data_IF_770314917677
#
_entry.id   IF_770314917677
#
_cell.length_a   1.000
_cell.length_b   1.000
_cell.length_c   1.000
_cell.angle_alpha   90.00
_cell.angle_beta   90.00
_cell.angle_gamma   90.00
#
_symmetry.space_group_name_H-M   'P 1'
#
loop_
_entity.id
_entity.type
_entity.pdbx_description
1 polymer ?
#
# COMPACT_ATOMS: atom_id res chain seq x y z
N UNK A 1 -0.58 21.01 25.95
CA UNK A 1 -2.03 19.82 25.46
C UNK A 1 -3.02 20.09 25.19
N UNK A 2 -3.74 19.89 23.98
CA UNK A 2 -4.59 20.04 23.17
C UNK A 2 -5.36 18.88 23.29
N UNK A 3 -6.88 18.89 23.89
CA UNK A 3 -7.75 18.05 24.11
C UNK A 3 -9.40 18.01 24.10
N UNK A 4 -9.72 17.48 23.31
CA UNK A 4 -11.38 17.02 23.07
C UNK A 4 -11.49 18.23 21.74
N UNK A 5 -10.74 17.54 20.54
CA UNK A 5 -11.19 18.17 19.14
C UNK A 5 -12.24 17.29 18.65
N UNK A 6 -13.34 17.64 17.88
CA UNK A 6 -14.46 16.57 17.09
C UNK A 6 -14.67 17.42 16.00
N UNK A 7 -14.10 16.61 14.49
CA UNK A 7 -14.24 17.54 13.55
C UNK A 7 -15.89 16.46 13.01
N UNK A 8 -16.91 17.16 12.77
CA UNK A 8 -18.38 16.59 11.84
C UNK A 8 -18.54 16.53 10.92
N UNK A 9 -17.68 17.23 10.08
CA UNK A 9 -17.86 17.72 8.60
C UNK A 9 -17.05 19.03 8.32
N UNK A 10 -17.42 19.59 6.99
CA UNK A 10 -16.89 20.70 6.47
C UNK A 10 -15.75 20.72 5.76
N UNK A 11 -15.16 21.89 5.19
CA UNK A 11 -13.64 21.85 5.18
C UNK A 11 -12.71 22.67 6.29
N UNK A 12 -11.97 21.92 6.55
CA UNK A 12 -11.05 22.25 7.65
C UNK A 12 -9.82 22.08 7.04
N UNK A 13 -8.62 22.85 7.17
CA UNK A 13 -7.32 23.48 6.79
C UNK A 13 -6.60 24.23 7.40
N UNK A 14 -5.83 22.83 8.28
CA UNK A 14 -5.05 23.22 9.64
C UNK A 14 -3.55 23.30 9.70
N UNK A 15 -3.02 24.52 9.53
CA UNK A 15 -1.37 24.67 9.40
C UNK A 15 -1.33 24.95 11.12
N UNK A 16 0.26 24.09 11.91
CA UNK A 16 1.26 23.98 12.65
C UNK A 16 2.07 25.30 12.76
N UNK A 17 2.11 25.85 13.86
CA UNK A 17 2.87 27.29 13.70
C UNK A 17 4.29 26.49 14.07
N UNK A 18 5.18 27.56 13.51
CA UNK A 18 6.69 27.22 13.63
C UNK A 18 7.48 27.26 14.74
N UNK A 19 6.69 26.89 16.08
CA UNK A 19 7.23 26.56 17.32
C UNK A 19 7.55 25.01 17.19
N UNK A 20 7.05 24.16 16.45
CA UNK A 20 7.10 23.19 16.95
C UNK A 20 5.49 21.83 16.81
N UNK A 21 4.25 23.03 16.43
CA UNK A 21 3.03 22.86 17.07
C UNK A 21 2.88 21.85 15.71
N UNK A 22 1.70 20.59 16.43
CA UNK A 22 0.74 19.82 15.33
C UNK A 22 0.05 20.84 14.30
N UNK A 23 -0.25 20.15 13.33
CA UNK A 23 -1.61 20.84 12.35
C UNK A 23 -2.57 20.83 12.68
N UNK A 24 -3.28 19.61 13.69
CA UNK A 24 -4.30 19.73 14.92
C UNK A 24 -4.16 18.71 15.60
N UNK A 25 -3.80 19.60 16.85
CA UNK A 25 -3.60 19.13 18.26
C UNK A 25 -2.18 19.44 19.08
N UNK A 26 -1.47 19.20 19.59
CA UNK A 26 -0.37 19.41 20.89
C UNK A 26 0.03 20.63 20.17
N UNK A 27 0.75 21.82 20.49
CA UNK A 27 1.62 22.84 21.07
C UNK A 27 2.99 22.17 21.40
N UNK A 28 4.00 22.77 20.98
CA UNK A 28 4.92 22.83 21.59
C UNK A 28 5.30 21.86 22.71
N UNK A 29 5.84 20.83 23.14
CA UNK A 29 5.87 20.03 24.03
C UNK A 29 4.67 19.34 24.59
N UNK A 30 3.64 19.27 23.98
CA UNK A 30 2.29 19.39 23.93
C UNK A 30 1.79 18.28 23.08
N UNK A 31 0.92 17.67 24.12
CA UNK A 31 0.11 16.43 23.17
C UNK A 31 -0.85 16.65 22.43
N UNK A 32 -1.33 15.87 21.61
CA UNK A 32 -3.00 16.30 21.05
C UNK A 32 -3.39 14.69 21.21
N UNK A 33 -4.77 15.05 21.91
CA UNK A 33 -5.47 13.85 22.90
C UNK A 33 -6.85 13.78 22.66
N UNK A 34 -7.73 12.85 22.35
CA UNK A 34 -8.74 12.58 22.01
C UNK A 34 -9.47 13.45 20.60
N UNK A 35 -8.87 13.15 19.36
CA UNK A 35 -8.86 13.73 18.49
C UNK A 35 -9.93 12.94 17.30
N UNK A 36 -11.33 13.47 17.37
CA UNK A 36 -12.49 12.58 16.89
C UNK A 36 -12.65 13.17 15.18
N UNK A 37 -12.37 12.63 14.26
CA UNK A 37 -12.79 12.90 12.69
C UNK A 37 -13.81 11.97 12.46
N UNK A 38 -15.03 12.64 12.21
CA UNK A 38 -16.65 11.93 11.82
C UNK A 38 -17.35 12.89 10.50
N UNK A 39 -16.28 13.26 9.50
CA UNK A 39 -16.34 13.20 8.01
C UNK A 39 -15.32 14.66 8.00
N UNK A 40 -16.34 15.50 6.83
CA UNK A 40 -15.55 16.68 6.27
C UNK A 40 -14.50 15.96 5.35
N UNK A 41 -13.76 17.27 4.77
CA UNK A 41 -12.41 17.40 4.13
C UNK A 41 -11.33 18.00 4.91
N UNK A 42 -10.34 16.90 5.77
CA UNK A 42 -9.84 17.47 6.68
C UNK A 42 -8.20 18.04 5.81
N UNK A 43 -7.38 18.77 6.16
CA UNK A 43 -5.88 18.95 5.65
C UNK A 43 -4.81 19.67 6.35
N UNK A 44 -4.27 18.67 7.09
CA UNK A 44 -3.58 18.89 8.49
C UNK A 44 -2.23 18.85 8.19
N UNK A 45 -1.07 20.41 8.29
CA UNK A 45 0.06 20.16 8.19
C UNK A 45 0.86 20.85 8.71
N UNK A 46 2.15 20.78 9.31
CA UNK A 46 2.95 21.24 9.59
C UNK A 46 3.54 22.38 9.12
N UNK A 47 3.84 23.68 9.13
CA UNK A 47 4.99 24.90 8.53
C UNK A 47 6.12 25.05 9.07
N UNK A 48 7.30 24.94 9.10
CA UNK A 48 8.22 25.51 9.58
C UNK A 48 8.87 24.73 10.91
N UNK A 49 8.11 24.29 11.30
CA UNK A 49 8.01 24.00 13.09
C UNK A 49 7.97 22.72 12.76
N UNK A 50 9.59 22.25 12.33
CA UNK A 50 9.72 20.85 11.67
C UNK A 50 9.40 19.65 12.67
N UNK A 51 9.08 20.34 13.34
CA UNK A 51 9.04 18.65 14.55
C UNK A 51 7.79 18.22 14.78
N UNK A 52 6.40 18.50 14.84
CA UNK A 52 4.98 18.59 14.92
C UNK A 52 4.28 17.48 13.99
N UNK A 53 3.88 16.36 14.52
CA UNK A 53 2.62 15.78 13.60
C UNK A 53 1.81 16.68 13.13
N UNK A 54 1.69 15.68 11.29
CA UNK A 54 0.18 16.74 11.30
C UNK A 54 -1.18 16.43 11.97
N UNK A 55 -1.50 15.44 12.37
CA UNK A 55 -2.32 15.50 13.49
C UNK A 55 -1.89 14.76 14.85
N UNK A 56 -1.76 15.54 16.04
CA UNK A 56 -1.62 14.93 17.19
C UNK A 56 -0.79 15.36 17.98
N UNK A 57 0.27 15.11 18.16
CA UNK A 57 1.63 15.83 18.70
C UNK A 57 2.15 16.77 18.28
N UNK A 58 2.54 17.97 19.50
CA UNK A 58 3.60 19.15 18.59
C UNK A 58 5.13 18.23 18.94
N UNK A 59 5.99 19.02 19.25
CA UNK A 59 7.41 18.42 19.15
C UNK A 59 7.43 18.20 20.82
N UNK A 60 7.61 17.06 21.42
CA UNK A 60 7.89 16.30 22.05
C UNK A 60 6.76 15.97 22.89
N UNK A 61 5.40 16.04 22.17
CA UNK A 61 4.37 15.50 22.34
C UNK A 61 3.72 14.48 22.04
N UNK A 62 2.84 13.55 22.21
CA UNK A 62 2.41 12.13 22.04
C UNK A 62 1.24 12.76 21.27
N UNK A 63 0.30 12.18 20.30
CA UNK A 63 -0.70 11.89 19.58
C UNK A 63 -1.14 10.56 19.96
N UNK A 64 -2.59 11.09 21.13
CA UNK A 64 -3.22 10.12 21.94
C UNK A 64 -4.58 9.81 21.57
N UNK A 65 -5.48 8.81 21.65
CA UNK A 65 -7.17 8.70 21.18
C UNK A 65 -7.35 9.24 20.34
N UNK A 66 -6.71 9.20 19.22
CA UNK A 66 -7.24 9.58 17.61
C UNK A 66 -7.82 8.50 17.10
N UNK A 67 -8.99 9.18 17.14
CA UNK A 67 -10.50 8.44 16.17
C UNK A 67 -10.80 9.18 14.53
N UNK A 68 -10.83 8.21 13.36
CA UNK A 68 -11.02 8.80 12.08
C UNK A 68 -12.04 7.62 11.95
N UNK A 69 -13.31 8.30 11.89
CA UNK A 69 -14.69 7.13 11.42
C UNK A 69 -15.38 7.69 10.17
N UNK A 70 -14.92 8.91 9.50
CA UNK A 70 -15.48 8.51 8.23
C UNK A 70 -14.74 10.22 7.80
N UNK A 71 -14.72 10.79 6.37
CA UNK A 71 -14.56 11.89 5.71
C UNK A 71 -13.25 11.65 4.96
N UNK A 72 -12.55 12.71 4.83
CA UNK A 72 -11.51 12.83 3.65
C UNK A 72 -10.47 13.07 4.44
N UNK A 73 -9.44 12.52 4.92
CA UNK A 73 -8.01 13.04 5.93
C UNK A 73 -6.49 13.18 5.07
N UNK A 74 -6.71 14.19 5.04
CA UNK A 74 -4.48 14.35 4.55
C UNK A 74 -3.83 14.59 5.38
N UNK A 75 -3.36 14.18 5.68
CA UNK A 75 -2.56 14.59 7.32
C UNK A 75 -0.90 14.51 7.01
N UNK A 76 0.01 15.70 7.16
CA UNK A 76 1.62 15.47 6.98
C UNK A 76 2.20 16.08 8.29
N UNK A 77 3.06 15.32 8.70
CA UNK A 77 4.15 15.49 9.63
C UNK A 77 5.15 16.68 9.09
N UNK A 78 6.00 17.58 10.40
CA UNK A 78 7.02 18.29 9.86
C UNK A 78 7.89 16.86 10.01
N UNK A 79 9.25 17.57 10.16
CA UNK A 79 10.54 17.03 9.71
C UNK A 79 10.51 15.93 10.40
N UNK A 80 10.81 16.02 11.75
CA UNK A 80 10.43 14.42 12.93
C UNK A 80 9.12 14.17 12.90
N UNK A 81 8.33 14.93 12.74
CA UNK A 81 6.54 14.47 13.54
C UNK A 81 6.07 13.08 12.46
N UNK A 82 5.24 12.65 12.86
CA UNK A 82 4.46 11.71 12.26
C UNK A 82 3.33 12.27 11.65
N UNK A 83 2.69 11.45 10.30
CA UNK A 83 1.50 12.16 9.47
C UNK A 83 0.33 12.32 10.44
N UNK A 84 0.13 11.46 11.22
CA UNK A 84 -0.87 11.23 12.28
C UNK A 84 -0.14 10.41 13.40
N UNK A 85 -0.08 11.14 14.74
CA UNK A 85 0.36 10.62 15.64
C UNK A 85 1.13 11.76 16.83
N UNK A 86 2.69 10.68 17.23
CA UNK A 86 3.39 11.75 17.57
C UNK A 86 4.57 12.86 17.02
N UNK A 87 4.58 13.72 17.66
CA UNK A 87 6.04 14.84 16.98
C UNK A 87 6.99 14.06 17.38
N UNK A 88 7.95 15.02 16.84
CA UNK A 88 9.32 14.68 17.85
C UNK A 88 9.87 14.19 19.36
N UNK A 89 10.30 13.12 19.18
CA UNK A 89 10.17 12.75 20.98
C UNK A 89 8.93 12.18 21.23
N UNK A 90 7.94 11.56 20.28
CA UNK A 90 6.51 11.56 21.04
C UNK A 90 5.70 10.35 20.41
N UNK A 91 5.39 9.36 21.06
CA UNK A 91 3.89 8.82 20.46
C UNK A 91 3.11 8.63 19.78
N UNK A 92 3.01 8.23 18.41
CA UNK A 92 1.39 7.86 18.52
C UNK A 92 0.87 6.59 19.35
N UNK A 93 -0.23 7.05 20.26
CA UNK A 93 -0.58 6.01 20.99
C UNK A 93 -2.67 5.75 20.71
N UNK A 94 -3.15 4.78 20.60
CA UNK A 94 -4.84 4.47 20.68
C UNK A 94 -5.31 5.08 19.00
N UNK A 95 -4.39 4.71 18.26
CA UNK A 95 -4.69 5.40 16.83
C UNK A 95 -6.25 4.37 16.24
N UNK A 96 -7.13 4.93 16.02
CA UNK A 96 -8.00 4.22 15.55
C UNK A 96 -8.74 4.50 14.36
N UNK A 97 -8.60 4.04 13.18
CA UNK A 97 -9.00 4.22 11.66
C UNK A 97 -10.23 3.32 11.55
N UNK A 98 -11.72 3.69 11.76
CA UNK A 98 -12.46 2.58 11.33
C UNK A 98 -13.39 3.16 9.95
N UNK A 99 -13.04 4.04 9.41
CA UNK A 99 -13.46 4.53 7.75
C UNK A 99 -13.00 5.45 7.32
N UNK A 100 -13.26 6.16 6.17
CA UNK A 100 -12.85 7.37 5.57
C UNK A 100 -11.99 7.48 4.40
N UNK A 101 -11.48 8.03 3.81
CA UNK A 101 -10.16 8.28 2.87
C UNK A 101 -8.93 8.65 4.01
N UNK A 102 -8.12 8.10 3.94
CA UNK A 102 -7.09 8.58 4.96
C UNK A 102 -5.48 8.54 4.19
N UNK A 103 -4.56 9.96 4.12
CA UNK A 103 -3.68 9.62 3.56
C UNK A 103 -2.86 10.50 4.68
N UNK A 104 -1.80 9.88 5.22
CA UNK A 104 -0.83 10.06 6.12
C UNK A 104 0.68 10.53 5.74
N UNK A 105 1.34 11.31 5.94
CA UNK A 105 2.88 11.05 5.47
C UNK A 105 3.36 12.01 6.34
N UNK A 106 4.42 10.68 6.70
CA UNK A 106 5.61 10.93 8.06
C UNK A 106 6.53 12.29 7.19
N UNK A 107 7.06 13.12 8.31
CA UNK A 107 7.93 13.43 8.23
C UNK A 107 9.12 12.72 7.80
N UNK A 108 10.57 13.35 7.67
CA UNK A 108 12.45 12.61 6.77
C UNK A 108 11.89 11.41 8.21
N UNK A 109 12.07 11.58 9.54
CA UNK A 109 12.05 10.80 10.50
C UNK A 109 10.91 10.27 11.50
N UNK A 110 9.38 10.52 11.00
CA UNK A 110 8.73 10.21 11.50
C UNK A 110 7.51 8.98 10.63
N UNK A 111 6.91 8.49 11.56
CA UNK A 111 5.71 7.24 10.89
C UNK A 111 4.85 7.97 9.60
N UNK A 112 4.71 7.55 9.03
CA UNK A 112 2.90 7.65 8.42
C UNK A 112 2.02 7.61 9.16
N UNK A 113 1.47 6.83 9.71
CA UNK A 113 1.05 6.71 11.19
C UNK A 113 1.54 6.22 11.78
N UNK A 114 1.28 6.84 13.22
CA UNK A 114 2.25 6.26 14.41
C UNK A 114 3.18 7.37 15.42
N UNK A 115 4.47 7.08 15.65
CA UNK A 115 5.67 7.96 16.18
C UNK A 115 6.30 8.91 15.10
N UNK A 116 6.43 9.77 16.04
CA UNK A 116 7.37 10.63 15.24
C UNK A 116 9.02 9.89 15.93
N UNK A 117 10.19 10.91 15.36
CA UNK A 117 11.76 10.61 15.97
C UNK A 117 11.46 10.48 17.04
N UNK A 118 12.29 9.12 17.37
CA UNK A 118 12.08 8.50 18.37
C UNK A 118 11.13 8.11 19.21
N UNK A 119 9.87 8.26 18.64
CA UNK A 119 8.57 7.90 19.07
C UNK A 119 8.31 6.59 18.49
N UNK A 120 7.31 5.79 19.00
CA UNK A 120 6.70 4.42 18.87
C UNK A 120 5.24 4.87 18.02
N UNK A 121 4.75 3.38 17.39
CA UNK A 121 3.67 3.35 17.16
C UNK A 121 2.70 2.71 17.79
N UNK A 122 1.88 2.71 18.70
CA UNK A 122 1.62 1.58 20.01
C UNK A 122 -0.07 1.79 20.10
N UNK A 123 -0.84 0.44 20.13
CA UNK A 123 -2.11 0.25 19.35
C UNK A 123 -2.53 0.90 18.58
N UNK A 124 -2.47 0.80 17.17
CA UNK A 124 -2.89 1.28 15.96
C UNK A 124 -3.86 0.23 15.64
N UNK A 125 -5.03 0.73 15.75
CA UNK A 125 -6.30 -0.27 14.65
C UNK A 125 -7.47 0.07 13.51
N UNK A 126 -6.72 -0.71 12.56
CA UNK A 126 -7.40 -0.05 11.53
C UNK A 126 -8.50 -1.37 11.13
N UNK A 127 -9.92 -0.61 11.21
CA UNK A 127 -11.02 -1.91 10.95
C UNK A 127 -11.88 -1.37 9.62
N UNK A 128 -11.44 -0.39 8.85
CA UNK A 128 -12.47 0.01 7.84
C UNK A 128 -11.67 1.34 6.93
N UNK A 129 -12.30 1.93 5.95
CA UNK A 129 -11.81 2.60 5.36
C UNK A 129 -10.54 2.51 3.99
N UNK A 130 -10.23 3.29 3.65
CA UNK A 130 -9.18 3.25 2.09
C UNK A 130 -8.08 4.29 3.06
N UNK A 131 -6.89 3.45 3.66
CA UNK A 131 -6.07 4.37 4.46
C UNK A 131 -4.33 4.10 3.60
N UNK A 132 -3.94 5.09 3.22
CA UNK A 132 -2.59 5.18 2.96
C UNK A 132 -1.53 5.91 3.55
N UNK A 133 -0.91 4.97 4.10
CA UNK A 133 0.41 5.65 5.21
C UNK A 133 1.81 5.51 4.23
N UNK A 134 2.19 6.62 4.58
CA UNK A 134 3.84 6.85 4.11
C UNK A 134 4.82 7.06 5.09
N UNK A 135 5.67 6.41 5.35
CA UNK A 135 6.80 7.11 6.37
C UNK A 135 7.80 8.07 5.61
N UNK A 136 8.23 8.83 6.93
CA UNK A 136 9.57 9.45 6.08
C UNK A 136 10.79 8.42 5.57
N UNK A 137 11.66 9.32 5.61
CA UNK A 137 13.27 8.38 4.91
C UNK A 137 13.58 7.17 5.94
N UNK A 138 12.97 7.34 7.37
CA UNK A 138 13.54 6.69 8.72
C UNK A 138 12.59 6.06 9.08
N UNK A 139 11.08 6.53 9.01
CA UNK A 139 9.84 6.13 9.80
C UNK A 139 9.25 4.59 8.91
N UNK A 140 8.71 4.10 10.01
CA UNK A 140 7.84 3.26 8.90
C UNK A 140 6.34 3.70 8.05
N UNK A 141 5.63 3.13 7.52
CA UNK A 141 4.32 3.41 7.17
C UNK A 141 3.66 3.70 7.95
N UNK A 142 3.40 2.27 8.73
CA UNK A 142 2.38 2.35 9.93
C UNK A 142 3.19 1.61 11.19
N UNK A 143 3.27 2.46 12.12
CA UNK A 143 4.20 1.93 13.48
C UNK A 143 5.29 2.95 13.90
N UNK A 144 6.47 3.15 14.08
CA UNK A 144 7.51 3.28 14.71
C UNK A 144 8.20 4.52 13.87
N UNK A 145 8.51 5.52 14.22
CA UNK A 145 9.81 6.70 13.98
C UNK A 145 10.80 5.39 13.85
N UNK A 146 11.90 6.83 13.12
CA UNK A 146 13.29 6.59 13.52
C UNK A 146 13.74 6.03 14.48
N UNK A 147 14.47 5.32 15.44
CA UNK A 147 14.85 4.30 16.42
C UNK A 147 13.90 3.96 17.25
N UNK A 148 12.64 3.76 17.03
CA UNK A 148 11.51 3.45 17.46
C UNK A 148 11.05 1.88 16.87
N UNK A 149 10.05 1.15 17.96
CA UNK A 149 9.47 -0.07 17.44
C UNK A 149 7.61 0.48 16.97
N UNK A 150 7.62 -0.60 16.79
CA UNK A 150 6.09 -0.95 17.02
C UNK A 150 5.50 -1.42 17.70
N UNK A 151 4.49 -1.39 18.63
CA UNK A 151 3.70 -2.62 18.97
C UNK A 151 2.21 -2.49 19.38
N UNK A 152 1.73 -3.58 18.88
CA UNK A 152 0.51 -4.03 18.55
C UNK A 152 -0.19 -3.14 17.66
N UNK A 153 -0.37 -3.76 16.52
CA UNK A 153 -0.98 -3.20 15.59
C UNK A 153 -1.99 -3.74 15.13
N UNK A 154 -3.30 -3.58 15.15
CA UNK A 154 -4.80 -4.45 14.20
C UNK A 154 -5.15 -3.95 13.29
N UNK A 155 -4.91 -5.10 11.91
CA UNK A 155 -6.11 -4.73 10.81
C UNK A 155 -6.65 -5.66 10.62
N UNK A 156 -8.10 -5.28 11.15
CA UNK A 156 -9.05 -6.29 10.68
C UNK A 156 -10.57 -5.69 9.53
N UNK A 157 -10.04 -4.95 8.91
CA UNK A 157 -10.87 -4.31 7.25
C UNK A 157 -9.98 -3.18 6.65
N UNK A 158 -10.68 -3.11 5.52
CA UNK A 158 -10.36 -1.91 5.01
C UNK A 158 -9.15 -2.05 3.85
N UNK A 159 -9.24 -0.77 3.33
CA UNK A 159 -8.34 -1.00 1.75
C UNK A 159 -7.13 -0.65 2.81
N UNK A 160 -5.64 -0.89 3.33
CA UNK A 160 -4.69 -0.41 3.39
C UNK A 160 -3.36 -0.28 2.67
N UNK A 161 -2.98 0.42 2.69
CA UNK A 161 -1.07 0.79 1.72
C UNK A 161 -0.59 1.57 2.88
N UNK A 162 0.34 0.89 3.44
CA UNK A 162 1.51 1.10 3.78
C UNK A 162 3.01 1.03 3.68
N UNK A 163 3.75 2.28 2.79
CA UNK A 163 4.58 1.83 2.48
C UNK A 163 5.83 2.87 3.68
N UNK A 164 7.02 1.68 3.73
CA UNK A 164 8.20 2.51 5.17
C UNK A 164 8.93 3.40 3.64
N UNK A 165 9.66 4.43 4.54
CA UNK A 165 10.77 5.20 4.28
C UNK A 165 12.00 4.42 3.86
N UNK A 166 12.96 4.65 3.41
CA UNK A 166 14.23 3.96 2.74
C UNK A 166 14.90 2.96 4.15
N UNK A 167 14.73 3.27 5.25
CA UNK A 167 15.10 2.20 6.26
C UNK A 167 13.90 1.81 7.21
N UNK A 168 12.85 2.42 6.75
CA UNK A 168 11.34 1.92 7.14
C UNK A 168 10.71 0.30 6.79
N UNK A 169 10.16 -0.24 8.09
CA UNK A 169 8.63 -1.05 7.70
C UNK A 169 7.99 -0.21 6.78
N UNK A 170 6.97 -1.36 6.20
CA UNK A 170 5.75 -1.06 5.74
C UNK A 170 4.69 -0.92 7.40
N UNK A 171 4.71 -2.05 7.72
CA UNK A 171 4.17 -2.25 8.80
C UNK A 171 5.27 -2.50 9.86
N UNK A 172 5.45 -1.49 11.16
CA UNK A 172 6.31 -2.19 12.46
C UNK A 172 7.37 -0.96 12.69
N UNK A 173 8.50 -1.24 12.43
CA UNK A 173 9.51 -0.71 12.70
C UNK A 173 10.22 0.64 12.08
N UNK A 174 10.40 1.62 12.55
CA UNK A 174 11.00 2.48 11.94
C UNK A 174 12.49 2.15 11.65
N UNK A 175 13.98 2.60 11.02
CA UNK A 175 15.24 2.65 11.38
C UNK A 175 15.54 2.83 12.97
N UNK A 176 16.25 1.45 12.91
CA UNK A 176 17.00 0.77 14.42
C UNK A 176 15.65 0.31 14.76
N UNK A 177 14.44 0.20 14.26
CA UNK A 177 13.35 -0.19 15.52
C UNK A 177 12.67 -1.63 15.19
N UNK A 178 12.43 -1.88 16.03
CA UNK A 178 11.66 -3.47 15.63
C UNK A 178 9.77 -3.51 15.56
N UNK A 179 9.04 -4.25 14.62
CA UNK A 179 7.82 -4.40 14.99
C UNK A 179 7.43 -5.50 15.42
N UNK A 180 6.95 -5.80 16.44
CA UNK A 180 6.00 -6.48 17.23
C UNK A 180 4.33 -6.49 17.76
N UNK A 181 3.75 -7.89 17.86
CA UNK A 181 2.45 -7.98 18.04
C UNK A 181 1.53 -7.38 16.44
N UNK A 182 1.90 -7.69 15.61
CA UNK A 182 0.97 -7.08 14.09
C UNK A 182 0.28 -8.42 14.13
N UNK A 183 -0.87 -8.12 13.70
CA UNK A 183 -2.36 -9.00 14.03
C UNK A 183 -3.30 -8.52 12.59
N UNK A 184 -3.48 -9.38 11.46
CA UNK A 184 -3.99 -8.76 10.07
C UNK A 184 -5.25 -10.03 10.07
N UNK A 185 -6.38 -9.58 10.51
CA UNK A 185 -7.42 -10.50 10.81
C UNK A 185 -8.50 -10.09 9.28
N UNK A 186 -8.21 -9.28 8.34
CA UNK A 186 -9.24 -9.18 7.61
C UNK A 186 -8.52 -7.76 6.71
N UNK A 187 -9.19 -7.52 5.55
CA UNK A 187 -9.29 -6.47 4.47
C UNK A 187 -8.17 -6.80 3.79
N UNK A 188 -7.69 -5.65 2.16
CA UNK A 188 -6.87 -5.95 1.59
C UNK A 188 -5.82 -4.86 1.95
N UNK A 189 -4.65 -5.69 2.67
CA UNK A 189 -3.27 -4.89 2.75
C UNK A 189 -1.98 -5.29 2.08
N UNK A 190 -1.65 -3.73 1.39
CA UNK A 190 -0.50 -3.65 1.26
C UNK A 190 0.24 -2.92 2.00
N UNK A 191 1.43 -3.84 2.06
CA UNK A 191 2.95 -3.11 3.31
C UNK A 191 4.74 -3.49 2.41
N UNK A 192 5.37 -2.54 2.07
CA UNK A 192 6.39 -1.99 1.42
C UNK A 192 7.15 -2.18 2.33
N UNK A 193 8.10 -2.33 2.65
CA UNK A 193 9.00 -1.89 3.35
C UNK A 193 10.44 -0.89 2.38
N UNK A 194 10.85 0.38 2.93
CA UNK A 194 11.71 0.86 1.99
C UNK A 194 13.07 0.17 1.51
N UNK A 195 13.77 0.51 1.62
CA UNK A 195 15.31 -0.32 1.01
C UNK A 195 15.68 -1.38 1.61
N UNK A 196 15.82 -1.03 3.06
CA UNK A 196 16.42 -1.73 4.41
C UNK A 196 15.18 -1.86 5.40
N UNK A 197 14.20 -1.81 4.69
CA UNK A 197 13.19 -2.20 6.01
C UNK A 197 11.96 -3.42 5.21
N UNK A 198 11.68 -4.66 6.76
CA UNK A 198 10.64 -5.45 5.92
C UNK A 198 9.54 -4.69 5.54
N UNK A 199 8.75 -5.33 4.65
CA UNK A 199 7.57 -5.14 4.68
C UNK A 199 6.48 -5.49 5.94
N UNK A 200 6.51 -6.50 6.79
CA UNK A 200 5.77 -6.26 8.08
C UNK A 200 6.91 -6.93 8.76
N UNK A 201 7.13 -5.88 9.95
CA UNK A 201 8.07 -6.20 10.84
C UNK A 201 9.41 -5.49 11.12
N UNK A 202 10.47 -5.47 11.29
CA UNK A 202 11.35 -4.59 11.08
C UNK A 202 11.64 -3.52 10.24
N UNK A 203 12.19 -2.67 10.88
CA UNK A 203 12.80 -1.50 9.90
C UNK A 203 14.89 -2.00 9.68
N UNK A 204 15.12 -1.32 8.91
CA UNK A 204 16.71 -1.25 9.01
C UNK A 204 17.34 -1.94 10.30
N UNK A 205 17.95 -3.14 10.46
CA UNK A 205 18.50 -3.40 11.72
C UNK A 205 17.58 -3.74 12.91
N UNK A 206 16.60 -3.35 12.75
CA UNK A 206 15.36 -3.95 13.89
C UNK A 206 15.09 -5.37 13.44
N UNK A 207 13.95 -6.15 14.35
CA UNK A 207 13.43 -7.55 14.37
C UNK A 207 12.18 -7.33 13.88
N UNK A 208 11.36 -8.35 13.55
CA UNK A 208 10.27 -8.45 13.16
C UNK A 208 9.67 -9.68 14.42
N UNK A 209 8.70 -9.66 15.18
CA UNK A 209 8.05 -11.00 15.61
C UNK A 209 6.63 -10.83 16.24
N UNK A 210 5.99 -11.88 16.21
CA UNK A 210 4.59 -12.24 16.94
C UNK A 210 3.71 -11.50 15.25
N UNK A 211 3.89 -11.98 14.57
CA UNK A 211 3.12 -11.53 13.34
C UNK A 211 1.71 -12.50 12.76
N UNK A 212 0.53 -12.42 13.25
CA UNK A 212 -0.28 -13.16 12.90
C UNK A 212 -1.26 -12.42 11.54
N UNK A 213 -1.94 -13.39 10.56
CA UNK A 213 -2.28 -12.68 9.72
C UNK A 213 -3.47 -14.23 10.28
N UNK A 214 -5.38 -14.17 9.66
CA UNK A 214 -6.34 -14.84 9.92
C UNK A 214 -7.09 -14.02 9.13
N UNK A 215 -8.07 -15.24 8.86
CA UNK A 215 -9.43 -14.78 8.36
C UNK A 215 -10.03 -14.61 7.20
N UNK A 216 -10.13 -13.75 6.87
CA UNK A 216 -9.83 -13.22 5.03
C UNK A 216 -9.30 -12.10 4.64
N UNK A 217 -8.34 -12.28 5.62
CA UNK A 217 -7.31 -10.70 5.11
C UNK A 217 -5.98 -11.28 3.48
N UNK A 218 -6.43 -9.79 2.73
CA UNK A 218 -5.32 -10.54 2.09
C UNK A 218 -3.91 -9.74 2.00
N UNK A 219 -3.15 -10.14 2.27
CA UNK A 219 -2.02 -9.60 2.06
C UNK A 219 -1.16 -9.50 1.46
N UNK A 220 -0.40 -8.40 0.70
CA UNK A 220 1.05 -8.67 0.24
C UNK A 220 1.96 -7.88 0.91
N UNK A 221 2.76 -8.82 1.04
CA UNK A 221 4.10 -8.22 1.91
C UNK A 221 5.13 -8.31 1.33
N UNK A 222 6.01 -7.05 0.74
CA UNK A 222 6.68 -6.58 0.24
C UNK A 222 8.63 -6.39 0.62
N UNK A 223 9.12 -7.01 0.71
CA UNK A 223 10.40 -6.74 0.90
C UNK A 223 10.93 -5.73 0.53
N UNK A 224 11.98 -5.13 1.60
CA UNK A 224 13.10 -3.97 0.50
C UNK A 224 14.32 -4.25 -0.03
N UNK A 225 14.37 -3.60 -1.12
CA UNK A 225 15.82 -3.83 -2.41
C UNK A 225 17.12 -4.00 -1.97
N UNK A 226 17.42 -3.77 -0.26
CA UNK A 226 19.02 -3.46 0.18
C UNK A 226 19.02 -2.37 -0.34
N UNK A 227 20.72 -1.74 0.23
CA UNK A 227 21.27 -0.49 -0.32
C UNK A 227 22.35 -0.91 0.16
N UNK A 228 23.60 0.41 -0.46
CA UNK A 228 25.17 -0.03 0.15
C UNK A 228 25.68 -0.21 1.25
N UNK A 229 24.68 0.01 2.20
CA UNK A 229 25.45 -0.54 3.00
C UNK A 229 24.63 -1.48 4.22
N UNK A 230 23.39 -2.42 4.11
CA UNK A 230 22.70 -2.57 4.44
C UNK A 230 22.00 -3.65 3.07
N UNK A 231 21.33 -5.05 3.11
CA UNK A 231 20.88 -5.89 2.67
C UNK A 231 19.58 -5.45 2.99
N UNK A 232 18.71 -6.11 1.96
CA UNK A 232 17.39 -6.27 1.93
C UNK A 232 16.55 -6.76 2.99
N UNK A 233 15.36 -6.44 3.25
CA UNK A 233 14.77 -6.74 4.49
C UNK A 233 13.97 -7.95 4.22
N UNK A 234 13.39 -8.14 5.21
CA UNK A 234 12.23 -9.55 4.90
C UNK A 234 11.12 -9.10 4.44
N UNK A 235 10.50 -10.05 3.82
CA UNK A 235 8.51 -9.71 3.37
C UNK A 235 7.75 -9.58 4.77
N UNK A 236 8.47 -10.62 5.51
CA UNK A 236 7.80 -10.39 7.22
C UNK A 236 8.81 -11.04 8.29
N UNK A 237 9.29 -10.31 9.00
CA UNK A 237 10.54 -10.64 9.37
C UNK A 237 11.29 -9.25 9.68
N UNK A 238 12.76 -9.86 9.84
CA UNK A 238 13.59 -8.80 10.19
C UNK A 238 13.81 -7.48 9.13
N UNK A 239 14.48 -6.20 9.15
CA UNK A 239 14.78 -5.36 9.02
C UNK A 239 16.47 -5.59 8.15
N UNK A 240 16.60 -5.12 6.97
CA UNK A 240 18.08 -5.55 6.92
C UNK A 240 19.51 -5.06 7.46
N UNK A 241 20.44 -6.13 6.96
CA UNK A 241 21.57 -5.99 8.22
C UNK A 241 22.87 -5.15 7.64
N UNK A 242 23.28 -5.03 8.14
CA UNK A 242 25.41 -4.63 7.61
C UNK A 242 26.12 -5.56 8.06
N UNK A 243 26.06 -6.77 8.39
CA UNK A 243 26.75 -7.75 8.51
C UNK A 243 26.58 -8.31 6.90
N UNK A 244 27.76 -9.12 6.86
CA UNK A 244 27.89 -10.20 5.13
C UNK A 244 28.31 -11.05 5.59
N UNK A 245 27.92 -11.72 4.40
CA UNK A 245 28.42 -13.26 4.02
C UNK A 245 30.10 -13.44 3.70
N UNK A 246 30.30 -14.73 3.39
CA UNK A 246 31.77 -15.05 2.74
C UNK A 246 31.97 -14.14 1.36
N UNK A 247 31.18 -13.67 1.09
CA UNK A 247 31.36 -12.85 -0.35
C UNK A 247 31.42 -11.79 -0.33
N UNK A 248 31.12 -11.19 0.75
CA UNK A 248 31.31 -9.79 1.06
C UNK A 248 29.81 -8.83 0.67
N UNK A 249 29.00 -9.81 0.53
CA UNK A 249 27.28 -9.05 0.02
C UNK A 249 26.44 -8.76 1.50
N UNK A 250 25.96 -7.85 1.86
CA UNK A 250 24.85 -8.19 2.73
C UNK A 250 23.78 -8.59 2.92
N UNK A 251 24.10 -9.17 4.36
CA UNK A 251 22.81 -10.56 4.53
C UNK A 251 21.74 -9.59 4.69
N UNK A 252 20.48 -10.25 3.84
CA UNK A 252 19.03 -9.92 3.99
C UNK A 252 18.70 -9.74 6.04
N UNK A 253 17.66 -9.59 5.82
CA UNK A 253 16.42 -9.69 7.67
C UNK A 253 15.98 -11.22 7.16
N UNK A 254 16.54 -11.25 8.10
CA UNK A 254 15.63 -12.93 8.38
C UNK A 254 13.92 -12.67 8.23
N UNK A 255 13.46 -14.27 7.11
CA UNK A 255 12.54 -13.84 7.19
C UNK A 255 11.86 -14.66 8.91
N UNK A 256 10.04 -14.34 9.32
CA UNK A 256 9.85 -15.00 10.40
C UNK A 256 8.27 -15.81 9.35
N UNK A 257 8.36 -16.93 10.49
CA UNK A 257 6.57 -17.50 9.74
C UNK A 257 6.02 -16.88 10.60
N UNK A 258 4.56 -16.14 9.49
CA UNK A 258 3.63 -15.41 10.57
C UNK A 258 2.98 -16.76 10.70
N UNK A 259 1.87 -16.49 12.36
CA UNK A 259 1.11 -17.37 12.34
C UNK A 259 -0.09 -17.23 11.75
N UNK A 260 -0.35 -18.03 10.91
CA UNK A 260 -1.61 -18.07 9.86
C UNK A 260 -2.58 -18.99 10.05
N UNK A 261 -3.02 -19.13 11.53
CA UNK A 261 -3.86 -20.51 12.06
C UNK A 261 -5.33 -19.67 12.09
N UNK A 262 -6.24 -20.22 11.02
CA UNK A 262 -7.58 -19.84 10.54
C UNK A 262 -7.44 -18.41 9.51
N UNK A 263 -6.43 -18.82 8.48
CA UNK A 263 -6.38 -17.86 7.38
C UNK A 263 -7.31 -18.57 6.72
N UNK A 264 -8.20 -18.33 6.16
CA UNK A 264 -9.55 -19.24 5.58
C UNK A 264 -10.69 -17.86 5.09
N UNK A 265 -10.90 -17.32 3.95
CA UNK A 265 -10.22 -17.36 2.59
C UNK A 265 -9.11 -16.27 2.25
N UNK A 266 -8.63 -16.04 3.15
CA UNK A 266 -7.42 -14.92 3.19
C UNK A 266 -5.99 -15.55 2.73
N UNK A 267 -5.15 -14.94 2.72
CA UNK A 267 -3.45 -15.26 1.92
C UNK A 267 -2.70 -14.10 2.10
N UNK A 268 -1.11 -14.38 2.26
CA UNK A 268 -0.26 -13.59 2.59
C UNK A 268 0.08 -14.01 0.58
N UNK A 269 0.77 -13.07 0.29
CA UNK A 269 1.65 -13.11 -0.69
C UNK A 269 2.95 -11.97 -0.86
N UNK A 270 4.41 -12.91 -0.44
CA UNK A 270 5.69 -12.47 0.03
C UNK A 270 6.11 -12.32 -1.43
N UNK A 271 6.54 -11.01 -1.60
CA UNK A 271 7.45 -10.72 -2.82
C UNK A 271 8.81 -10.11 -2.24
N UNK A 272 9.90 -10.27 -3.08
CA UNK A 272 11.22 -9.94 -3.16
C UNK A 272 11.37 -9.56 -4.43
N UNK A 273 12.35 -7.88 -4.44
CA UNK A 273 12.75 -7.59 -5.65
C UNK A 273 14.07 -7.52 -5.97
N UNK A 274 14.92 -7.85 -7.12
CA UNK A 274 16.34 -7.36 -7.29
C UNK A 274 16.42 -6.06 -7.12
N UNK A 275 17.48 -5.58 -7.35
CA UNK A 275 17.92 -4.12 -7.52
C UNK A 275 17.00 -3.22 -8.34
N UNK A 276 16.89 -3.95 -10.13
CA UNK A 276 16.70 -3.44 -11.34
C UNK A 276 15.00 -3.59 -10.72
N UNK A 277 14.11 -4.24 -10.27
CA UNK A 277 12.64 -3.96 -9.78
C UNK A 277 12.44 -4.93 -10.03
N UNK A 278 12.70 -5.92 -10.84
CA UNK A 278 12.12 -6.89 -11.48
C UNK A 278 11.81 -7.88 -9.96
N UNK A 279 10.60 -8.95 -10.17
CA UNK A 279 10.39 -10.40 -8.92
C UNK A 279 11.85 -10.68 -9.22
N UNK A 280 12.72 -11.14 -7.53
CA UNK A 280 13.24 -12.02 -7.61
C UNK A 280 12.91 -13.56 -6.69
N UNK A 281 12.07 -13.19 -6.03
CA UNK A 281 11.09 -14.70 -5.47
C UNK A 281 9.86 -13.72 -4.69
N UNK A 282 8.89 -15.10 -4.89
CA UNK A 282 7.48 -14.57 -4.92
C UNK A 282 6.90 -16.42 -4.13
N UNK A 283 5.84 -16.07 -3.02
CA UNK A 283 5.51 -17.22 -2.86
C UNK A 283 4.41 -17.00 -2.00
N UNK A 284 3.16 -17.86 -1.89
CA UNK A 284 1.86 -17.61 -1.42
C UNK A 284 1.86 -18.54 0.43
N UNK A 285 1.15 -17.58 1.00
CA UNK A 285 0.73 -18.83 2.11
C UNK A 285 -0.96 -18.06 2.60
N UNK A 286 -1.70 -20.11 2.79
CA UNK A 286 -0.78 -20.73 2.15
C UNK A 286 -0.75 -21.28 0.62
N UNK A 287 -0.36 -22.32 0.29
CA UNK A 287 0.32 -22.12 -0.92
C UNK A 287 -0.77 -22.79 -2.06
N UNK A 288 -1.90 -22.94 -1.69
CA UNK A 288 -3.06 -23.34 -2.10
C UNK A 288 -4.28 -21.74 -2.71
N UNK A 289 -3.83 -20.61 -1.82
CA UNK A 289 -4.14 -19.68 -2.29
C UNK A 289 -3.37 -19.07 -3.28
N UNK A 290 -2.12 -19.27 -3.66
CA UNK A 290 -1.36 -19.74 -4.90
C UNK A 290 -2.41 -19.40 -6.42
N UNK A 291 -2.54 -18.67 -6.76
CA UNK A 291 -3.32 -18.54 -8.72
C UNK A 291 -2.46 -19.71 -9.11
N UNK A 292 -3.01 -20.43 -9.60
CA UNK A 292 -2.85 -21.30 -10.30
C UNK A 292 -2.48 -21.28 -11.59
N UNK A 293 -1.15 -21.31 -12.50
CA UNK A 293 -0.90 -20.63 -13.32
C UNK A 293 -1.87 -21.41 -14.71
N UNK A 294 -2.30 -21.26 -15.55
CA UNK A 294 -3.38 -21.56 -16.59
C UNK A 294 -2.41 -22.65 -17.11
N UNK A 295 -2.93 -23.86 -16.56
CA UNK A 295 -1.90 -25.10 -16.86
C UNK A 295 -2.82 -25.63 -18.45
N UNK A 296 -1.72 -25.48 -19.49
CA UNK A 296 -3.15 -25.94 -20.80
C UNK A 296 -3.64 -27.02 -20.44
N UNK A 297 -5.06 -26.91 -20.69
CA UNK A 297 -6.14 -28.44 -20.35
C UNK A 297 -5.43 -29.40 -21.32
N UNK A 298 -4.87 -30.82 -20.33
CA UNK A 298 -4.77 -31.83 -20.99
C UNK A 298 -5.60 -32.40 -21.84
N UNK A 299 -5.31 -32.74 -22.88
CA UNK A 299 -6.87 -32.61 -23.99
C UNK A 299 -7.04 -34.38 -24.23
N UNK A 300 -7.14 -34.99 -22.94
CA UNK A 300 -7.74 -36.39 -22.70
C UNK A 300 -8.56 -36.50 -21.21
N UNK A 301 -8.64 -35.19 -20.85
CA UNK A 301 -9.51 -35.03 -19.23
C UNK A 301 -11.07 -34.88 -19.92
N UNK A 302 -11.89 -35.43 -20.08
CA UNK A 302 -13.34 -34.74 -19.98
C UNK A 302 -13.82 -33.29 -19.49
N UNK A 303 -14.57 -32.75 -20.06
CA UNK A 303 -14.69 -31.59 -19.49
C UNK A 303 -15.95 -31.54 -18.59
N UNK A 304 -15.93 -30.93 -17.69
CA UNK A 304 -16.76 -30.02 -16.63
C UNK A 304 -17.20 -29.06 -17.19
N UNK A 305 -18.64 -28.73 -17.70
CA UNK A 305 -19.02 -27.56 -18.41
C UNK A 305 -18.04 -26.29 -17.50
N UNK A 306 -17.32 -25.84 -17.63
CA UNK A 306 -17.25 -24.12 -17.35
C UNK A 306 -17.17 -23.64 -18.58
N UNK A 307 -18.50 -22.20 -18.70
CA UNK A 307 -18.43 -21.21 -19.77
C UNK A 307 -17.55 -20.52 -19.94
N UNK A 308 -16.20 -20.79 -20.19
CA UNK A 308 -14.61 -20.33 -21.09
C UNK A 308 -15.32 -19.96 -22.20
N UNK A 309 -15.53 -18.40 -22.42
CA UNK A 309 -15.51 -17.56 -23.34
C UNK A 309 -14.27 -17.96 -24.19
N UNK A 310 -14.34 -18.56 -25.07
CA UNK A 310 -13.53 -18.51 -26.33
C UNK A 310 -13.03 -17.30 -27.25
N UNK A 311 -12.04 -17.15 -26.50
CA UNK A 311 -11.57 -15.43 -27.24
C UNK A 311 -10.48 -15.81 -28.15
N UNK A 312 -11.16 -16.67 -29.10
CA UNK A 312 -10.45 -17.02 -30.39
C UNK A 312 -9.77 -15.15 -31.05
N UNK A 313 -8.58 -15.33 -30.77
CA UNK A 313 -7.62 -14.50 -31.18
C UNK A 313 -7.17 -13.33 -30.28
N UNK A 314 -6.05 -13.14 -30.03
CA UNK A 314 -5.79 -12.03 -28.79
C UNK A 314 -6.30 -10.46 -29.46
N UNK A 315 -7.15 -10.01 -28.81
CA UNK A 315 -7.86 -8.78 -29.63
C UNK A 315 -7.77 -7.60 -28.37
N UNK A 316 -7.22 -7.96 -27.56
CA UNK A 316 -7.06 -6.89 -25.76
C UNK A 316 -5.68 -7.94 -25.18
N UNK A 317 -4.44 -6.85 -24.82
CA UNK A 317 -3.39 -7.59 -24.35
C UNK A 317 -2.85 -6.60 -23.20
N UNK A 318 -2.58 -6.95 -22.68
CA UNK A 318 -1.26 -5.94 -21.18
C UNK A 318 0.07 -6.23 -21.60
N UNK A 319 0.02 -5.02 -21.67
CA UNK A 319 1.70 -5.06 -22.37
C UNK A 319 2.86 -4.24 -21.21
N UNK A 320 3.60 -4.10 -20.90
CA UNK A 320 5.02 -3.13 -19.94
C UNK A 320 4.56 -1.48 -20.67
N UNK A 321 4.85 -0.82 -20.23
CA UNK A 321 4.83 0.94 -20.88
C UNK A 321 5.84 0.78 -21.81
N UNK A 322 6.65 -0.37 -22.10
CA UNK A 322 7.75 -0.51 -23.08
C UNK A 322 7.15 -1.57 -24.09
N UNK A 323 6.73 -2.01 -24.14
CA UNK A 323 5.93 -2.50 -25.50
C UNK A 323 5.88 -4.20 -24.95
N UNK A 324 6.08 -4.46 -24.04
CA UNK A 324 6.45 -5.88 -23.61
C UNK A 324 5.35 -6.13 -22.94
N UNK A 325 4.73 -7.83 -23.70
CA UNK A 325 3.10 -8.24 -23.29
C UNK A 325 3.24 -8.98 -22.02
N UNK A 326 2.79 -8.71 -20.54
CA UNK A 326 2.57 -9.21 -19.72
C UNK A 326 1.22 -10.04 -18.99
N UNK A 327 1.15 -10.63 -18.68
CA UNK A 327 0.24 -12.31 -18.13
C UNK A 327 -0.85 -11.51 -17.62
N UNK A 328 -2.23 -11.70 -17.68
CA UNK A 328 -3.50 -10.79 -17.46
C UNK A 328 -3.98 -11.95 -17.08
N UNK A 329 -5.19 -11.98 -15.75
CA UNK A 329 -6.71 -12.51 -16.06
C UNK A 329 -7.47 -12.19 -16.62
N UNK A 330 -8.54 -12.34 -17.20
CA UNK A 330 -9.82 -11.69 -18.11
C UNK A 330 -11.17 -12.45 -17.51
N UNK A 331 -11.93 -11.68 -17.06
CA UNK A 331 -13.35 -12.33 -16.64
C UNK A 331 -14.07 -11.63 -16.67
N UNK A 332 -15.49 -12.16 -17.18
CA UNK A 332 -16.59 -11.48 -17.39
C UNK A 332 -17.32 -11.36 -16.40
N UNK A 333 -18.06 -10.32 -15.25
CA UNK A 333 -18.94 -10.31 -14.06
C UNK A 333 -20.08 -9.71 -14.68
N UNK A 334 -21.22 -9.87 -15.10
CA UNK A 334 -22.54 -9.65 -15.37
C UNK A 334 -22.01 -8.90 -16.80
N UNK A 335 -22.50 -7.25 -16.95
CA UNK A 335 -21.95 -6.63 -18.08
C UNK A 335 -20.51 -5.68 -17.76
N UNK A 336 -19.59 -6.47 -17.07
CA UNK A 336 -17.90 -6.07 -16.99
C UNK A 336 -17.25 -6.92 -17.11
N UNK A 337 -16.44 -6.53 -18.15
CA UNK A 337 -15.15 -7.56 -18.44
C UNK A 337 -13.93 -6.90 -17.11
N UNK A 338 -13.71 -7.70 -16.03
CA UNK A 338 -12.43 -7.21 -15.76
C UNK A 338 -11.61 -7.73 -15.85
N UNK A 339 -10.06 -7.18 -16.26
CA UNK A 339 -8.69 -7.34 -16.17
C UNK A 339 -7.86 -6.75 -15.73
N UNK A 340 -7.33 -7.78 -15.10
CA UNK A 340 -6.22 -7.99 -13.87
C UNK A 340 -4.70 -8.63 -13.94
N UNK A 341 -4.16 -7.73 -13.79
CA UNK A 341 -2.40 -7.89 -13.98
C UNK A 341 -1.60 -7.24 -12.53
N UNK A 342 -0.61 -8.13 -11.95
CA UNK A 342 0.01 -7.88 -10.77
C UNK A 342 0.92 -6.73 -10.86
N UNK A 343 0.93 -6.02 -11.88
CA UNK A 343 1.93 -5.22 -12.22
C UNK A 343 1.63 -3.87 -11.31
N UNK A 344 2.58 -3.36 -11.16
CA UNK A 344 2.21 -1.51 -10.63
C UNK A 344 1.93 -1.22 -11.93
N UNK A 345 2.59 -1.37 -13.00
CA UNK A 345 2.77 -0.34 -13.87
C UNK A 345 2.13 -1.07 -15.05
N UNK A 346 1.39 -1.08 -15.64
CA UNK A 346 1.00 -1.66 -17.81
C UNK A 346 0.18 -0.71 -18.38
N UNK A 347 -0.39 -2.00 -19.28
CA UNK A 347 -0.77 -0.85 -20.35
C UNK A 347 -2.00 -2.06 -20.88
N UNK A 348 -3.05 -1.67 -20.82
CA UNK A 348 -4.17 -2.24 -21.29
C UNK A 348 -4.57 -2.00 -22.93
N UNK A 349 -3.86 -2.57 -23.88
CA UNK A 349 -4.10 -2.31 -25.27
C UNK A 349 -5.09 -3.14 -26.04
N UNK A 350 -6.14 -2.28 -26.74
CA UNK A 350 -7.18 -3.68 -27.70
C UNK A 350 -7.40 -3.21 -29.29
N UNK A 351 -8.63 -3.82 -29.56
CA UNK A 351 -8.49 -3.21 -30.63
C UNK A 351 -9.69 -2.75 -30.72
N UNK A 352 -10.51 -1.96 -31.87
CA UNK A 352 -11.88 -1.84 -31.95
C UNK A 352 -12.70 -2.86 -32.02
N UNK A 353 -12.36 -3.95 -33.05
CA UNK A 353 -12.88 -5.20 -33.10
C UNK A 353 -13.38 -6.34 -31.64
N UNK A 354 -12.26 -5.87 -30.99
CA UNK A 354 -12.33 -6.56 -29.84
C UNK A 354 -13.34 -5.75 -29.04
N UNK A 355 -13.81 -4.51 -28.88
CA UNK A 355 -14.97 -3.69 -28.37
C UNK A 355 -15.93 -4.43 -28.94
N UNK A 356 -16.25 -4.36 -29.95
CA UNK A 356 -16.97 -4.79 -30.96
C UNK A 356 -17.68 -6.21 -30.85
N UNK A 357 -16.85 -7.05 -30.22
CA UNK A 357 -17.18 -8.34 -30.03
C UNK A 357 -17.53 -8.19 -28.85
N UNK A 358 -16.89 -7.46 -27.44
CA UNK A 358 -17.04 -7.01 -26.27
C UNK A 358 -18.61 -7.07 -26.10
N UNK A 359 -19.06 -5.83 -26.48
CA UNK A 359 -20.65 -5.25 -26.83
C UNK A 359 -21.53 -6.46 -27.21
N UNK A 360 -21.12 -7.49 -28.14
CA UNK A 360 -22.14 -8.52 -28.88
C UNK A 360 -22.02 -9.50 -27.84
N UNK A 361 -21.06 -9.80 -27.10
CA UNK A 361 -21.14 -10.75 -25.44
C UNK A 361 -22.12 -9.97 -24.09
N UNK A 362 -22.26 -8.57 -24.43
CA UNK A 362 -22.85 -8.16 -23.42
C UNK A 362 -22.20 -7.16 -22.71
N UNK A 363 -20.86 -7.16 -22.93
CA UNK A 363 -20.26 -6.31 -21.81
C UNK A 363 -20.37 -4.66 -22.33
N UNK A 364 -20.99 -4.32 -21.13
CA UNK A 364 -20.52 -2.65 -21.04
C UNK A 364 -19.36 -1.62 -20.66
N UNK A 365 -18.96 -2.79 -20.06
CA UNK A 365 -17.91 -1.70 -19.49
C UNK A 365 -16.55 -2.78 -19.37
N UNK A 366 -15.41 -2.33 -19.26
CA UNK A 366 -14.22 -3.15 -19.26
C UNK A 366 -13.31 -2.05 -17.67
N UNK A 367 -13.15 -2.79 -16.70
CA UNK A 367 -12.53 -2.76 -15.47
C UNK A 367 -11.11 -3.33 -15.75
N UNK A 368 -9.93 -2.24 -15.66
CA UNK A 368 -8.38 -2.81 -15.79
C UNK A 368 -8.18 -2.00 -14.19
N UNK A 369 -7.27 -3.47 -14.14
CA UNK A 369 -6.84 -3.43 -12.47
C UNK A 369 -5.31 -3.89 -12.41
N UNK A 370 -4.66 -2.71 -12.41
CA UNK A 370 -3.36 -3.19 -11.87
C UNK A 370 -2.59 -2.83 -10.37
N UNK A 371 -1.79 -3.32 -9.37
CA UNK A 371 -1.52 -3.82 -8.20
C UNK A 371 -2.24 -2.37 -7.53
N UNK A 372 -2.28 -1.80 -8.16
CA UNK A 372 -2.28 0.06 -7.36
C UNK A 372 -3.39 0.71 -8.23
N UNK A 373 -3.88 0.34 -8.85
CA UNK A 373 -4.79 1.11 -9.87
C UNK A 373 -5.80 0.30 -10.38
N UNK A 374 -7.15 0.61 -10.19
CA UNK A 374 -8.59 0.31 -11.02
C UNK A 374 -9.06 1.34 -11.94
N UNK A 375 -9.62 1.34 -13.15
CA UNK A 375 -9.96 2.12 -14.01
C UNK A 375 -10.88 2.01 -14.50
N UNK A 376 -12.01 2.07 -14.63
CA UNK A 376 -13.21 1.43 -15.79
C UNK A 376 -13.42 2.40 -17.03
N UNK A 377 -13.55 1.65 -17.86
CA UNK A 377 -13.60 2.38 -19.38
C UNK A 377 -15.00 1.72 -19.53
N UNK A 378 -15.65 3.11 -20.55
CA UNK A 378 -16.89 2.23 -20.64
C UNK A 378 -16.72 2.03 -22.71
N UNK A 379 -17.61 0.98 -22.97
CA UNK A 379 -17.12 0.26 -24.55
C UNK A 379 -18.02 0.71 -25.17
N UNK A 380 -18.93 1.88 -24.82
CA UNK A 380 -19.64 2.59 -26.01
C UNK A 380 -18.58 3.99 -26.09
N UNK A 381 -18.05 4.69 -24.78
CA UNK A 381 -17.75 5.67 -25.26
C UNK A 381 -16.05 5.22 -25.77
N UNK A 382 -15.44 3.67 -25.84
CA UNK A 382 -14.64 3.60 -26.35
C UNK A 382 -14.85 3.79 -28.10
N UNK A 383 -16.10 2.96 -28.41
CA UNK A 383 -16.55 3.00 -30.02
C UNK A 383 -17.22 3.89 -30.26
N UNK A 384 -17.63 4.77 -29.40
CA UNK A 384 -17.68 6.68 -30.32
C UNK A 384 -16.94 7.26 -30.28
N UNK A 385 -15.67 7.43 -29.75
CA UNK A 385 -14.11 8.17 -30.03
C UNK A 385 -13.49 7.70 -31.64
N UNK A 386 -14.06 6.57 -31.93
CA UNK A 386 -13.42 5.81 -33.01
C UNK A 386 -12.25 5.51 -33.23
N UNK A 387 -11.38 5.21 -34.31
CA UNK A 387 -9.79 5.35 -33.95
C UNK A 387 -10.05 3.35 -34.33
N UNK A 388 -9.31 2.71 -34.24
CA UNK A 388 -8.78 0.91 -34.82
C UNK A 388 -8.13 0.69 -33.37
N UNK A 389 -7.78 1.75 -32.40
CA UNK A 389 -7.25 0.87 -31.37
C UNK A 389 -7.47 1.75 -30.46
N UNK A 390 -6.99 1.02 -28.73
CA UNK A 390 -7.58 1.72 -27.49
C UNK A 390 -6.86 1.70 -26.67
N UNK A 391 -5.90 2.25 -25.78
CA UNK A 391 -5.26 1.85 -24.87
C UNK A 391 -5.36 3.07 -23.38
N UNK A 392 -5.06 2.41 -22.46
CA UNK A 392 -4.99 2.49 -21.04
C UNK A 392 -3.86 2.41 -20.23
N UNK A 393 -3.19 3.44 -19.67
CA UNK A 393 -1.70 2.94 -19.15
C UNK A 393 -2.16 3.55 -17.69
N UNK A 394 -1.77 2.23 -17.23
CA UNK A 394 -1.02 2.71 -15.41
C UNK A 394 -0.39 2.72 -14.89
N UNK A 395 0.31 3.97 -14.38
CA UNK A 395 1.75 3.90 -13.83
C UNK A 395 1.44 4.12 -12.41
N UNK A 396 1.68 3.49 -11.63
CA UNK A 396 1.96 3.15 -10.47
C UNK A 396 0.21 3.74 -9.62
N UNK A 397 0.01 5.09 -9.04
CA UNK A 397 -1.25 5.46 -8.71
C UNK A 397 -2.03 6.73 -9.80
N UNK A 398 -0.95 7.13 -10.81
CA UNK A 398 -1.81 6.98 -12.13
C UNK A 398 -2.36 6.89 -12.99
N UNK A 399 -3.20 7.00 -13.68
CA UNK A 399 -4.12 6.26 -15.21
C UNK A 399 -3.98 7.63 -16.09
N UNK A 400 -3.98 7.39 -17.25
CA UNK A 400 -3.76 7.56 -18.51
C UNK A 400 -4.12 6.97 -19.76
N UNK A 401 -5.41 7.78 -20.15
CA UNK A 401 -5.65 6.91 -21.35
C UNK A 401 -5.11 7.93 -22.85
N UNK A 402 -4.75 6.99 -23.52
CA UNK A 402 -4.51 7.70 -24.61
C UNK A 402 -5.28 7.99 -25.84
N UNK A 403 -5.24 8.55 -26.50
CA UNK A 403 -5.85 8.99 -28.05
C UNK A 403 -5.88 8.09 -28.80
N UNK A 404 -6.81 7.90 -29.89
CA UNK A 404 -6.90 6.45 -30.59
C UNK A 404 -5.60 6.58 -31.42
N UNK A 405 -5.19 7.78 -31.96
CA UNK A 405 -3.94 8.15 -32.53
C UNK A 405 -2.50 7.37 -31.99
N UNK A 406 -2.52 8.08 -31.06
CA UNK A 406 -1.62 7.17 -29.70
C UNK A 406 -1.39 5.94 -29.52
N UNK A 407 -2.85 5.42 -29.18
CA UNK A 407 -3.02 3.92 -29.34
C UNK A 407 -2.35 3.44 -30.25
N UNK A 408 -3.08 3.51 -31.99
CA UNK A 408 -2.35 2.85 -32.93
C UNK A 408 -0.70 3.14 -33.46
N UNK A 409 -0.19 4.17 -32.35
CA UNK A 409 1.54 4.21 -32.77
C UNK A 409 2.19 3.04 -32.46
N UNK A 410 1.15 2.35 -31.30
CA UNK A 410 2.15 1.36 -30.44
C UNK A 410 1.89 -0.11 -31.06
N UNK A 411 1.26 -0.28 -32.09
CA UNK A 411 0.98 -1.21 -32.96
C UNK A 411 2.66 -1.67 -33.81
N UNK A 412 3.41 -0.74 -33.67
CA UNK A 412 4.45 -0.78 -34.26
C UNK A 412 5.56 -2.15 -33.98
N UNK A 413 5.25 -2.83 -32.86
CA UNK A 413 6.17 -3.65 -32.00
C UNK A 413 5.44 -5.21 -32.01
N UNK A 414 4.76 -5.33 -33.13
CA UNK A 414 3.55 -6.48 -33.02
C UNK A 414 4.82 -7.56 -34.32
N UNK A 415 6.01 -7.26 -34.59
CA UNK A 415 6.49 -8.33 -35.53
C UNK A 415 7.34 -9.01 -34.99
#
# INVERSE_FOLDING_TARGET
NTKNITITGGTVEAVGGSGGGAGIGGGYRGSGKNIIINGGAVTATTTGGESGAGIGGGSGGDGRDIFIISGTVKATGGKYGAGIGGGENGSGENITISGGSVTAFGGEFGAGIGGGDNGGGENITISGGTVKATGGKYGAGIGGGKNSDADTITISGGTVTAQGGENGAGIGGGNAGSGMGITIEGGTVTAAGGDNGAGIGGGRGGSGSDVTVSGAAQVTANAGKGGDQYGPGATIGNGGTSNRDSEGAFLPGEEIDADITGLTPGYIHHVIYNEDGTVKREWWEPESARPTPDVPADPNVPEEESNEVDMGTPWIHVETLEGDLLPFDARQQGSTLRVTTDTLSARLHGTRQALEALREQGVEQIQFVTSFKTTTLSVAELLAEGGSWFALEHNGLGSRRLSAAQAESLKCWMH
#
